data_IF_851844627059
#
_entry.id   IF_851844627059
#
_cell.length_a   1.000
_cell.length_b   1.000
_cell.length_c   1.000
_cell.angle_alpha   90.00
_cell.angle_beta   90.00
_cell.angle_gamma   90.00
#
_symmetry.space_group_name_H-M   'P 1'
#
loop_
_entity.id
_entity.type
_entity.pdbx_description
1 polymer ?
#
# COMPACT_ATOMS: atom_id res chain seq x y z
N UNK A 1 11.91 14.26 4.64
CA UNK A 1 11.90 13.57 2.81
C UNK A 1 10.69 13.47 2.13
N UNK A 2 10.22 12.25 2.98
CA UNK A 2 8.83 11.75 2.33
C UNK A 2 7.69 12.78 2.43
N UNK A 3 7.52 13.25 3.47
CA UNK A 3 6.75 14.71 3.10
C UNK A 3 6.81 15.97 2.08
N UNK A 4 7.99 16.33 1.89
CA UNK A 4 7.99 17.04 0.76
C UNK A 4 7.95 16.33 -0.73
N UNK A 5 7.86 15.48 -0.91
CA UNK A 5 7.96 14.47 -2.09
C UNK A 5 5.89 14.04 -2.23
N UNK A 6 5.32 14.11 -1.08
CA UNK A 6 3.55 13.79 -1.25
C UNK A 6 3.24 15.50 -1.33
N UNK A 7 3.66 16.35 -0.68
CA UNK A 7 3.58 17.53 -1.24
C UNK A 7 3.71 18.04 -2.54
N UNK A 8 4.75 17.73 -3.25
CA UNK A 8 5.02 17.59 -4.64
C UNK A 8 4.16 17.57 -5.66
N UNK A 9 3.66 15.74 -5.58
CA UNK A 9 2.51 15.04 -5.85
C UNK A 9 1.18 15.85 -5.83
N UNK A 10 0.69 16.39 -4.17
CA UNK A 10 -0.43 17.00 -4.06
C UNK A 10 -0.48 18.16 -4.80
N UNK A 11 0.30 19.05 -5.45
CA UNK A 11 0.94 20.80 -5.87
C UNK A 11 -0.19 20.21 -6.84
N UNK A 12 -1.51 21.68 -6.71
CA UNK A 12 -2.17 21.72 -7.90
C UNK A 12 -3.69 20.29 -8.21
N UNK A 13 -3.47 19.90 -7.01
CA UNK A 13 -4.42 18.71 -7.08
C UNK A 13 -5.67 19.47 -6.41
N UNK A 14 -6.80 20.02 -7.75
CA UNK A 14 -7.46 20.47 -7.18
C UNK A 14 -8.58 20.11 -7.67
N UNK A 15 -10.04 19.72 -7.02
CA UNK A 15 -10.91 20.02 -8.11
C UNK A 15 -11.13 20.41 -9.72
N UNK A 16 -11.49 19.24 -11.01
CA UNK A 16 -11.14 19.82 -12.17
C UNK A 16 -12.66 19.33 -12.32
N UNK A 17 -13.72 20.22 -12.09
CA UNK A 17 -14.92 19.97 -13.46
C UNK A 17 -14.74 21.07 -14.68
N UNK A 18 -15.45 20.70 -15.75
CA UNK A 18 -15.98 21.20 -16.68
C UNK A 18 -14.39 21.69 -17.41
N UNK A 19 -13.00 20.88 -17.10
CA UNK A 19 -11.68 21.72 -17.92
C UNK A 19 -11.49 20.78 -19.03
N UNK A 20 -10.38 21.17 -19.83
CA UNK A 20 -10.43 20.34 -20.64
C UNK A 20 -9.73 19.12 -20.77
N UNK A 21 -10.37 18.10 -21.55
CA UNK A 21 -9.96 16.81 -21.57
C UNK A 21 -8.77 16.27 -21.39
N UNK A 22 -7.56 17.10 -21.62
CA UNK A 22 -6.08 16.44 -21.16
C UNK A 22 -6.20 17.10 -20.20
N UNK A 23 -6.31 18.04 -19.17
CA UNK A 23 -6.26 18.51 -17.98
C UNK A 23 -6.54 17.36 -17.02
N UNK A 24 -8.07 17.11 -17.77
CA UNK A 24 -8.86 16.02 -16.98
C UNK A 24 -8.16 14.69 -16.72
N UNK A 25 -7.47 14.17 -17.84
CA UNK A 25 -6.81 12.87 -18.02
C UNK A 25 -5.49 13.07 -17.48
N UNK A 26 -4.46 14.21 -16.96
CA UNK A 26 -3.16 14.48 -16.27
C UNK A 26 -3.60 14.21 -15.17
N UNK A 27 -5.02 15.05 -14.33
CA UNK A 27 -5.12 15.20 -13.17
C UNK A 27 -5.85 13.81 -12.49
N UNK A 28 -6.79 13.09 -13.34
CA UNK A 28 -6.89 11.81 -12.83
C UNK A 28 -5.38 11.14 -12.56
N UNK A 29 -4.47 10.73 -13.50
CA UNK A 29 -2.82 10.29 -13.40
C UNK A 29 -2.68 10.85 -11.91
N UNK A 30 -2.34 12.25 -11.75
CA UNK A 30 -1.68 12.32 -10.69
C UNK A 30 -2.34 11.91 -9.61
N UNK A 31 -3.87 12.01 -9.50
CA UNK A 31 -4.33 11.68 -8.36
C UNK A 31 -4.08 10.22 -8.31
N UNK A 32 -3.93 9.18 -8.78
CA UNK A 32 -3.53 7.67 -8.65
C UNK A 32 -2.18 7.62 -7.94
N UNK A 33 -1.35 8.41 -8.87
CA UNK A 33 0.12 9.01 -8.16
C UNK A 33 -0.01 8.84 -6.89
N UNK A 34 -0.77 9.77 -6.17
CA UNK A 34 -0.97 10.61 -4.88
C UNK A 34 -1.63 9.15 -3.88
N UNK A 35 -2.20 8.66 -4.58
CA UNK A 35 -3.13 7.87 -4.00
C UNK A 35 -2.31 6.20 -3.50
N UNK A 36 -1.28 5.57 -4.56
CA UNK A 36 -0.04 4.88 -4.31
C UNK A 36 0.99 5.39 -3.13
N UNK A 37 0.87 6.60 -3.05
CA UNK A 37 1.83 7.19 -2.47
C UNK A 37 1.66 6.80 -0.73
N UNK A 38 0.52 7.27 -0.94
CA UNK A 38 -0.35 7.64 0.29
C UNK A 38 -0.59 6.09 0.99
N UNK A 39 -1.26 4.99 0.04
CA UNK A 39 -1.23 3.88 0.24
C UNK A 39 0.18 3.37 1.14
N UNK A 40 1.39 3.39 0.36
CA UNK A 40 2.68 3.04 0.88
C UNK A 40 2.93 3.28 1.93
N UNK A 41 2.80 4.93 2.29
CA UNK A 41 2.85 5.50 3.61
C UNK A 41 2.46 4.91 4.84
N UNK A 42 1.19 4.67 4.41
CA UNK A 42 -0.07 4.44 5.33
C UNK A 42 0.10 3.00 5.70
N UNK A 43 0.47 2.20 4.88
CA UNK A 43 0.90 0.47 5.55
C UNK A 43 2.73 0.46 6.30
N UNK A 44 3.53 0.80 6.14
CA UNK A 44 4.61 1.20 6.71
C UNK A 44 4.02 2.13 7.78
N UNK A 45 3.66 3.39 8.20
CA UNK A 45 2.71 3.53 9.37
C UNK A 45 2.75 3.09 9.96
N UNK A 46 1.10 2.33 9.58
CA UNK A 46 0.60 1.10 10.44
C UNK A 46 1.53 0.03 10.92
N UNK A 47 2.02 -0.36 10.01
CA UNK A 47 3.17 -1.31 10.88
C UNK A 47 4.09 -1.26 11.69
N UNK A 48 4.64 0.06 12.06
CA UNK A 48 5.48 0.44 13.19
C UNK A 48 4.65 0.95 14.43
N UNK A 49 3.36 1.06 13.95
CA UNK A 49 2.20 1.34 15.16
C UNK A 49 1.89 0.09 15.82
N UNK A 50 1.64 -0.97 14.90
CA UNK A 50 1.66 -2.86 15.08
C UNK A 50 2.74 -3.51 16.24
N UNK A 51 3.62 -2.83 15.16
CA UNK A 51 5.52 -3.71 15.92
C UNK A 51 5.50 -3.07 17.37
N UNK A 52 5.36 -1.35 17.61
CA UNK A 52 5.13 -0.98 18.64
C UNK A 52 4.23 -1.32 19.46
N UNK A 53 2.64 -1.40 19.44
CA UNK A 53 1.99 -1.55 20.29
C UNK A 53 1.29 0.05 20.89
N UNK A 54 1.91 0.83 19.93
CA UNK A 54 1.37 2.09 20.51
C UNK A 54 0.03 2.48 20.42
N UNK A 55 -0.76 1.69 19.90
CA UNK A 55 -2.43 2.18 19.83
C UNK A 55 -2.51 1.56 21.46
N UNK A 56 -2.34 0.05 21.54
CA UNK A 56 -3.31 -0.55 22.86
C UNK A 56 -2.18 0.17 24.18
N UNK A 57 -1.17 0.38 24.22
CA UNK A 57 -0.35 1.53 25.16
C UNK A 57 -1.69 2.73 25.55
N UNK A 58 -1.91 3.31 24.44
CA UNK A 58 -2.15 5.19 24.18
C UNK A 58 -4.01 4.88 24.45
N UNK A 59 -4.60 3.62 23.71
CA UNK A 59 -5.73 3.65 23.51
C UNK A 59 -6.68 2.60 24.15
N UNK A 60 -5.66 1.33 24.41
CA UNK A 60 -6.28 0.48 25.21
C UNK A 60 -6.85 -0.63 23.69
N UNK A 61 -6.50 -0.45 22.45
CA UNK A 61 -6.72 -0.96 21.17
C UNK A 61 -5.69 -1.36 20.22
N UNK A 62 -6.15 -2.73 19.70
CA UNK A 62 -5.22 -3.51 18.82
C UNK A 62 -5.37 -2.43 17.33
N UNK A 63 -4.03 -2.37 16.78
CA UNK A 63 -4.05 -0.83 15.81
C UNK A 63 -5.03 -1.28 14.93
N UNK A 64 -5.34 -2.46 13.98
CA UNK A 64 -6.28 -2.95 13.05
C UNK A 64 -7.05 -1.92 13.80
N UNK A 65 -7.93 -2.70 14.90
CA UNK A 65 -9.47 -1.74 15.35
C UNK A 65 -9.04 -0.51 15.75
N UNK A 66 -8.15 0.14 16.76
CA UNK A 66 -7.73 1.79 16.54
C UNK A 66 -8.14 2.39 15.21
N UNK A 67 -7.10 1.67 13.98
CA UNK A 67 -7.80 2.64 12.83
C UNK A 67 -9.33 2.11 12.75
N UNK A 68 -10.03 1.15 12.68
CA UNK A 68 -10.80 1.63 12.32
C UNK A 68 -12.00 2.16 12.52
N UNK A 69 -11.85 2.73 13.60
CA UNK A 69 -12.17 3.59 14.81
C UNK A 69 -11.92 4.53 14.24
N UNK A 70 -10.95 5.29 14.39
CA UNK A 70 -9.88 6.77 13.73
C UNK A 70 -10.52 7.18 12.37
N UNK A 71 -9.86 6.25 11.39
CA UNK A 71 -10.46 6.65 10.01
C UNK A 71 -11.87 5.79 9.52
N UNK A 72 -12.68 5.55 10.34
CA UNK A 72 -14.06 4.83 10.26
C UNK A 72 -14.16 4.38 8.73
N UNK A 73 -13.34 3.29 8.76
CA UNK A 73 -12.98 2.16 7.95
C UNK A 73 -13.98 1.31 8.72
N UNK A 74 -14.27 -0.02 7.68
CA UNK A 74 -14.22 -1.12 8.35
C UNK A 74 -13.58 -2.01 9.12
N UNK A 75 -13.85 -2.91 10.50
CA UNK A 75 -12.74 -3.46 10.98
C UNK A 75 -12.09 -4.74 10.37
N UNK A 76 -12.83 -5.13 9.35
CA UNK A 76 -11.77 -6.10 8.27
C UNK A 76 -11.23 -5.07 7.49
N UNK A 77 -11.06 -4.04 6.98
CA UNK A 77 -10.25 -3.19 6.22
C UNK A 77 -9.08 -2.92 7.31
N UNK A 78 -9.43 -2.41 8.46
CA UNK A 78 -8.12 -2.10 9.44
C UNK A 78 -7.14 -3.56 9.89
N UNK A 79 -7.92 -4.93 10.00
CA UNK A 79 -6.93 -5.53 9.90
C UNK A 79 -6.72 -6.74 9.08
N UNK A 80 -7.08 -6.04 7.78
CA UNK A 80 -6.15 -6.27 6.57
C UNK A 80 -5.34 -5.71 6.03
N UNK A 81 -5.56 -4.39 6.42
CA UNK A 81 -4.39 -3.51 6.46
C UNK A 81 -2.65 -3.43 7.75
N UNK A 82 -3.33 -4.15 8.58
CA UNK A 82 -2.52 -4.57 9.47
C UNK A 82 -1.38 -5.57 9.31
N UNK A 83 -2.57 -6.58 8.66
CA UNK A 83 -1.68 -7.82 8.32
C UNK A 83 -0.87 -7.86 6.99
N UNK A 84 -1.40 -6.71 5.97
CA UNK A 84 -0.29 -6.24 5.03
C UNK A 84 0.50 -5.98 5.56
N UNK A 85 1.09 -4.98 6.27
CA UNK A 85 1.96 -3.92 6.57
C UNK A 85 3.02 -4.96 7.36
N UNK A 86 2.57 -5.74 8.05
CA UNK A 86 3.12 -6.94 8.92
C UNK A 86 4.11 -7.69 7.49
N UNK A 87 3.53 -8.20 7.01
CA UNK A 87 4.50 -9.58 6.24
C UNK A 87 4.93 -8.43 5.20
N UNK A 88 5.09 -7.04 4.45
CA UNK A 88 5.78 -6.47 4.29
C UNK A 88 6.88 -6.40 5.19
N UNK A 89 6.97 -5.61 6.07
CA UNK A 89 8.03 -6.10 7.27
C UNK A 89 8.95 -6.78 7.63
N UNK A 90 8.22 -8.04 7.56
CA UNK A 90 8.81 -9.61 7.82
C UNK A 90 9.23 -10.31 6.86
N UNK A 91 8.25 -10.31 6.35
CA UNK A 91 8.43 -11.60 5.27
C UNK A 91 8.57 -10.78 4.00
N UNK A 92 8.30 -9.84 2.92
CA UNK A 92 8.57 -9.43 1.88
C UNK A 92 9.13 -8.06 1.69
N UNK A 93 10.23 -8.15 2.11
CA UNK A 93 11.44 -6.68 1.69
C UNK A 93 11.08 -5.76 0.52
N UNK A 94 11.14 -6.64 -0.15
CA UNK A 94 11.31 -6.30 -1.70
C UNK A 94 10.07 -5.53 -2.16
N UNK A 95 8.98 -6.16 -2.56
CA UNK A 95 7.35 -5.88 -2.43
C UNK A 95 7.23 -4.60 -1.51
N UNK A 96 8.31 -4.62 -0.43
CA UNK A 96 7.99 -3.20 0.51
C UNK A 96 8.40 -1.87 -0.11
N UNK A 97 9.64 -2.72 -0.64
CA UNK A 97 10.48 -1.45 -1.43
C UNK A 97 9.65 -1.33 -2.53
N UNK A 98 9.23 -2.11 -3.80
CA UNK A 98 8.54 -1.60 -4.62
C UNK A 98 6.78 -1.09 -4.52
N UNK A 99 6.60 -0.80 -3.16
CA UNK A 99 5.33 -0.01 -2.90
C UNK A 99 6.01 1.14 -2.54
N UNK A 100 6.79 1.24 -2.31
CA UNK A 100 7.23 2.73 -1.57
C UNK A 100 7.53 3.41 -2.72
N UNK A 101 8.77 2.87 -3.79
CA UNK A 101 8.81 3.24 -5.10
C UNK A 101 7.86 3.85 -6.04
N UNK A 102 6.46 2.85 -5.51
CA UNK A 102 5.37 3.30 -6.51
C UNK A 102 5.14 2.59 -7.84
N UNK A 103 6.19 1.48 -7.62
CA UNK A 103 6.28 0.50 -8.72
C UNK A 103 5.22 -0.55 -8.83
N UNK A 104 4.45 -0.70 -7.68
CA UNK A 104 3.38 -1.68 -7.80
C UNK A 104 2.34 -0.79 -6.77
N UNK A 105 1.04 -1.05 -7.30
CA UNK A 105 -0.23 -0.13 -5.90
C UNK A 105 0.08 -1.09 -4.70
N UNK A 106 -0.90 -0.70 -3.58
CA UNK A 106 -1.21 -1.83 -2.32
C UNK A 106 -1.99 -2.87 -2.85
N UNK A 107 -2.78 -3.00 -3.99
CA UNK A 107 -3.28 -4.43 -4.36
C UNK A 107 -2.36 -5.23 -4.55
N UNK A 108 -1.37 -5.19 -4.75
CA UNK A 108 -0.17 -5.75 -5.48
C UNK A 108 0.11 -6.51 -4.18
N UNK A 109 0.77 -5.94 -3.27
CA UNK A 109 1.22 -5.75 -1.81
C UNK A 109 0.25 -6.90 -1.11
N UNK A 110 -0.67 -6.47 -1.63
CA UNK A 110 -2.10 -7.55 -0.39
C UNK A 110 -2.12 -8.59 -0.71
N UNK A 111 -2.04 -9.31 -2.26
CA UNK A 111 -2.08 -10.32 -3.02
C UNK A 111 -1.00 -11.21 -2.68
N UNK A 112 -0.14 -10.50 -2.63
CA UNK A 112 2.05 -11.30 -2.01
C UNK A 112 2.00 -11.40 -0.62
N UNK A 113 1.20 -10.45 -0.02
CA UNK A 113 1.16 -10.54 1.57
C UNK A 113 0.08 -11.69 1.73
N UNK A 114 -0.83 -12.16 1.03
CA UNK A 114 -1.85 -13.20 1.38
C UNK A 114 -1.28 -14.45 0.52
N UNK A 115 -0.36 -14.81 -0.19
CA UNK A 115 0.22 -16.34 -0.66
C UNK A 115 1.31 -16.36 0.32
N UNK A 116 1.87 -15.79 0.71
CA UNK A 116 3.20 -15.87 1.59
C UNK A 116 2.56 -16.37 3.32
N UNK A 117 3.88 -17.72 3.29
CA UNK A 117 3.17 -18.02 4.61
C UNK A 117 4.45 -18.91 5.19
N UNK A 118 4.68 -18.91 6.11
CA UNK A 118 6.17 -19.73 7.16
C UNK A 118 6.55 -20.79 6.45
N UNK A 119 5.32 -21.38 5.72
CA UNK A 119 6.55 -22.54 4.60
C UNK A 119 7.10 -22.51 3.55
N UNK A 120 6.30 -21.33 2.50
CA UNK A 120 7.20 -21.08 1.48
C UNK A 120 8.05 -19.50 1.49
N UNK A 121 7.95 -18.76 2.68
CA UNK A 121 8.27 -17.60 2.58
C UNK A 121 9.93 -17.24 2.01
N UNK A 122 10.85 -18.63 2.54
CA UNK A 122 12.27 -18.31 1.97
C UNK A 122 12.11 -18.78 0.14
N UNK A 123 11.10 -19.57 -0.45
CA UNK A 123 11.17 -19.49 -1.76
C UNK A 123 10.74 -18.30 -2.38
N UNK A 124 9.25 -17.91 -1.67
CA UNK A 124 9.09 -16.96 -2.22
C UNK A 124 9.68 -15.45 -2.25
N UNK A 125 10.45 -15.42 -1.41
CA UNK A 125 11.04 -14.42 -1.66
C UNK A 125 12.22 -14.05 -2.70
N UNK A 126 12.45 -15.30 -3.03
CA UNK A 126 13.24 -15.52 -4.27
C UNK A 126 12.34 -15.40 -5.81
N UNK A 127 11.47 -15.19 -5.72
CA UNK A 127 10.62 -15.26 -7.00
C UNK A 127 10.06 -13.56 -6.67
N UNK A 128 9.88 -12.78 -5.20
CA UNK A 128 9.60 -11.18 -5.46
C UNK A 128 9.51 -10.61 -6.24
N UNK A 129 10.86 -10.46 -6.64
CA UNK A 129 11.11 -9.58 -7.78
C UNK A 129 11.17 -9.75 -9.37
N UNK A 130 10.90 -10.99 -9.71
CA UNK A 130 10.18 -11.58 -10.68
C UNK A 130 9.00 -11.01 -11.07
N UNK A 131 7.85 -11.70 -9.70
CA UNK A 131 6.29 -11.41 -10.05
C UNK A 131 6.24 -9.85 -9.23
N UNK A 132 6.88 -8.61 -9.19
CA UNK A 132 6.92 -7.29 -9.46
C UNK A 132 7.24 -6.84 -10.51
N UNK A 133 8.49 -7.54 -11.66
CA UNK A 133 8.80 -7.20 -12.92
C UNK A 133 7.30 -7.61 -13.87
N UNK A 134 6.47 -8.93 -13.56
CA UNK A 134 5.44 -8.96 -13.97
C UNK A 134 4.63 -7.77 -14.02
N UNK A 135 4.44 -7.66 -12.80
CA UNK A 135 3.46 -6.09 -12.45
C UNK A 135 3.65 -5.25 -12.90
N UNK A 136 4.30 -4.50 -14.08
CA UNK A 136 4.90 -3.63 -14.70
C UNK A 136 4.41 -3.64 -16.26
N UNK A 137 4.20 -5.03 -16.67
CA UNK A 137 3.84 -5.36 -17.73
C UNK A 137 2.24 -5.69 -18.12
N UNK A 138 1.47 -5.46 -17.06
CA UNK A 138 -0.04 -6.02 -17.52
C UNK A 138 -1.40 -5.15 -16.39
N UNK A 139 -2.35 -5.45 -16.99
CA UNK A 139 -3.63 -4.84 -15.75
C UNK A 139 -3.44 -5.64 -14.69
N UNK A 140 -3.49 -5.19 -13.57
CA UNK A 140 -3.78 -5.61 -11.86
C UNK A 140 -4.50 -7.46 -12.19
N UNK A 141 -5.50 -7.37 -13.03
CA UNK A 141 -6.47 -8.76 -12.51
C UNK A 141 -5.89 -9.68 -13.58
N UNK A 142 -4.93 -9.58 -14.48
CA UNK A 142 -4.02 -10.37 -14.95
C UNK A 142 -3.80 -10.70 -14.63
N UNK A 143 -2.82 -10.04 -13.62
CA UNK A 143 -1.31 -10.06 -13.10
C UNK A 143 -1.73 -11.15 -12.04
N UNK A 144 -3.10 -10.90 -11.31
CA UNK A 144 -3.84 -11.55 -10.33
C UNK A 144 -3.62 -13.25 -10.90
N UNK A 145 -4.62 -13.18 -11.71
CA UNK A 145 -4.85 -14.43 -11.85
C UNK A 145 -3.74 -15.22 -12.33
N UNK A 146 -2.55 -14.86 -12.89
CA UNK A 146 -0.83 -15.47 -12.86
C UNK A 146 -0.04 -15.81 -11.67
N UNK A 147 -0.05 -15.12 -10.72
CA UNK A 147 0.51 -14.93 -9.10
C UNK A 147 -0.55 -16.43 -8.23
#
# INVERSE_FOLDING_TARGET
MFWSELAEVLDGVVPVIEAADQTLLDTARKIETARRRLDAVQALVVGELDVRGTTDIADGLATGRWLAREAQISGRAGTQLVAVARALRTELPVTAAALVSGEIGFEHARVMAGAVNPRIVSEFRQVEEELIDQASGMVFEAWRTHV
#
